data_IF_143146972973
#
_entry.id   IF_143146972973
#
_cell.length_a   1.000
_cell.length_b   1.000
_cell.length_c   1.000
_cell.angle_alpha   90.00
_cell.angle_beta   90.00
_cell.angle_gamma   90.00
#
_symmetry.space_group_name_H-M   'P 1'
#
loop_
_entity.id
_entity.type
_entity.pdbx_description
1 polymer ?
#
# COMPACT_ATOMS: atom_id res chain seq x y z
N UNK A 1 -46.43 -6.74 -34.84
CA UNK A 1 -45.77 -7.90 -33.98
C UNK A 1 -44.48 -6.72 -33.36
N UNK A 2 -44.87 -6.30 -31.89
CA UNK A 2 -44.49 -5.44 -31.13
C UNK A 2 -43.88 -6.60 -30.17
N UNK A 3 -41.98 -6.27 -30.53
CA UNK A 3 -41.17 -6.95 -29.20
C UNK A 3 -41.48 -5.90 -27.36
N UNK A 4 -41.58 -7.37 -26.91
CA UNK A 4 -41.41 -6.50 -25.43
C UNK A 4 -40.55 -6.26 -24.70
N UNK A 5 -40.61 -4.90 -24.41
CA UNK A 5 -39.55 -4.09 -23.45
C UNK A 5 -38.84 -5.05 -22.24
N UNK A 6 -37.77 -5.00 -22.47
CA UNK A 6 -36.73 -5.87 -21.31
C UNK A 6 -37.26 -4.78 -19.72
N UNK A 7 -38.23 -5.61 -18.68
CA UNK A 7 -38.39 -5.43 -17.58
C UNK A 7 -36.62 -4.85 -17.04
N UNK A 8 -36.90 -3.42 -16.51
CA UNK A 8 -35.57 -3.18 -15.09
C UNK A 8 -35.69 -3.77 -13.91
N UNK A 9 -34.87 -4.71 -13.27
CA UNK A 9 -35.30 -5.11 -12.00
C UNK A 9 -34.81 -3.43 -11.00
N UNK A 10 -36.08 -3.07 -10.40
CA UNK A 10 -35.93 -1.67 -9.95
C UNK A 10 -35.25 -1.53 -8.90
N UNK A 11 -34.15 -1.21 -8.20
CA UNK A 11 -33.85 -0.87 -7.10
C UNK A 11 -35.04 -0.40 -5.83
N UNK A 12 -34.82 -1.74 -5.14
CA UNK A 12 -35.13 -1.05 -3.47
C UNK A 12 -33.98 -1.95 -2.52
N UNK A 13 -32.71 -0.97 -2.40
CA UNK A 13 -32.37 -1.21 -1.03
C UNK A 13 -31.77 0.17 -0.01
N UNK A 14 -32.44 0.24 0.80
CA UNK A 14 -32.48 1.56 1.81
C UNK A 14 -30.65 1.60 2.56
N UNK A 15 -30.57 2.98 2.12
CA UNK A 15 -29.47 3.17 2.50
C UNK A 15 -29.01 2.73 4.18
N UNK A 16 -28.04 1.86 4.30
CA UNK A 16 -27.58 1.75 5.05
C UNK A 16 -25.59 1.57 4.30
N UNK A 17 -24.86 2.83 4.53
CA UNK A 17 -23.78 2.41 4.03
C UNK A 17 -22.64 1.43 3.89
N UNK A 18 -22.96 0.59 3.49
CA UNK A 18 -22.10 -0.72 3.41
C UNK A 18 -21.37 -0.51 2.10
N UNK A 19 -19.91 -0.29 2.11
CA UNK A 19 -18.87 -0.22 1.37
C UNK A 19 -19.32 -1.61 0.50
N UNK A 20 -19.73 -1.39 -1.07
CA UNK A 20 -19.90 -2.37 -2.07
C UNK A 20 -18.44 -2.85 -2.39
N UNK A 21 -17.93 -3.90 -1.20
CA UNK A 21 -17.12 -4.70 -1.51
C UNK A 21 -17.14 -5.54 -2.49
N UNK A 22 -16.71 -5.14 -3.53
CA UNK A 22 -16.96 -5.98 -5.35
C UNK A 22 -16.31 -7.76 -4.79
N UNK A 23 -17.47 -8.13 -5.33
CA UNK A 23 -17.65 -9.98 -5.73
C UNK A 23 -16.13 -10.14 -5.81
N UNK A 24 -15.58 -11.01 -5.13
CA UNK A 24 -14.36 -11.88 -4.91
C UNK A 24 -14.20 -12.28 -6.42
N UNK A 25 -13.35 -11.87 -7.39
CA UNK A 25 -12.95 -12.01 -8.49
C UNK A 25 -12.71 -13.33 -8.26
N UNK A 26 -13.33 -14.75 -9.11
CA UNK A 26 -13.41 -15.79 -8.38
C UNK A 26 -12.29 -16.72 -8.84
N UNK A 27 -11.31 -17.32 -8.13
CA UNK A 27 -9.54 -17.89 -8.26
C UNK A 27 -8.51 -16.78 -8.32
N UNK A 28 -9.14 -15.25 -8.07
CA UNK A 28 -7.43 -14.23 -8.08
C UNK A 28 -7.28 -14.54 -6.67
N UNK A 29 -5.27 -14.16 -6.14
CA UNK A 29 -5.11 -13.70 -5.36
C UNK A 29 -5.36 -12.40 -5.00
N UNK A 30 -5.75 -12.02 -3.96
CA UNK A 30 -6.21 -10.78 -3.35
C UNK A 30 -5.06 -9.99 -2.50
N UNK A 31 -3.88 -8.57 -3.11
CA UNK A 31 -3.33 -8.28 -2.42
C UNK A 31 -3.97 -6.96 -1.74
N UNK A 32 -4.00 -7.07 -0.58
CA UNK A 32 -3.97 -5.59 0.19
C UNK A 32 -2.97 -4.82 0.92
N UNK A 33 -2.41 -3.38 0.34
CA UNK A 33 -1.79 -2.95 1.09
C UNK A 33 -2.10 -1.74 1.55
N UNK A 34 -1.71 -1.54 2.78
CA UNK A 34 -2.24 -0.61 3.88
C UNK A 34 -0.10 0.52 4.07
N UNK A 35 -0.83 1.48 3.78
CA UNK A 35 0.80 2.54 3.94
C UNK A 35 0.46 2.32 5.59
N UNK A 36 1.35 2.66 6.18
CA UNK A 36 1.36 2.93 7.93
C UNK A 36 1.07 3.84 7.87
N UNK A 37 0.77 4.45 9.13
CA UNK A 37 0.39 5.30 10.13
C UNK A 37 1.55 6.25 9.94
N UNK A 38 1.12 7.52 10.10
CA UNK A 38 1.86 8.98 10.09
C UNK A 38 3.67 8.41 11.02
N UNK A 39 4.37 8.37 10.61
CA UNK A 39 5.75 8.19 10.92
C UNK A 39 6.45 9.44 11.66
N UNK A 40 7.56 9.45 12.44
CA UNK A 40 8.21 10.58 13.51
C UNK A 40 8.76 11.47 12.05
N UNK A 41 9.73 10.27 11.45
CA UNK A 41 10.46 10.84 9.99
C UNK A 41 9.84 11.63 9.27
N UNK A 42 8.50 11.42 8.99
CA UNK A 42 7.70 12.22 8.26
C UNK A 42 7.10 13.81 8.85
N UNK A 43 6.93 13.55 10.24
CA UNK A 43 6.69 14.92 11.00
C UNK A 43 8.15 15.73 11.10
N UNK A 44 9.37 15.18 11.20
CA UNK A 44 10.39 15.99 11.19
C UNK A 44 11.21 16.11 10.02
N UNK A 45 10.83 15.56 9.18
CA UNK A 45 11.26 15.93 7.77
C UNK A 45 12.83 15.30 7.41
N UNK A 46 12.91 14.23 8.19
CA UNK A 46 14.20 12.93 8.17
C UNK A 46 13.83 11.94 7.10
N UNK A 47 14.59 11.95 6.66
CA UNK A 47 14.80 10.54 5.39
C UNK A 47 14.72 9.11 6.15
N UNK A 48 13.67 8.78 6.08
CA UNK A 48 13.19 7.57 6.53
C UNK A 48 13.70 6.13 6.32
N UNK A 49 14.94 5.28 6.00
CA UNK A 49 15.33 4.73 5.95
C UNK A 49 15.32 3.56 6.95
N UNK A 50 16.44 2.95 7.27
CA UNK A 50 16.85 2.34 8.68
C UNK A 50 17.37 2.58 9.62
N UNK A 51 17.95 3.71 9.05
CA UNK A 51 18.29 4.51 9.96
C UNK A 51 17.48 5.63 11.16
N UNK A 52 16.67 6.31 9.66
CA UNK A 52 15.99 7.64 10.36
C UNK A 52 15.15 7.31 10.30
N UNK A 53 14.53 5.65 10.54
CA UNK A 53 12.94 5.64 11.12
C UNK A 53 12.69 5.25 12.23
N UNK A 54 12.47 5.90 13.37
CA UNK A 54 12.25 5.51 15.08
C UNK A 54 10.16 5.10 15.60
N UNK A 55 9.99 5.34 14.25
CA UNK A 55 8.36 4.52 14.47
C UNK A 55 7.26 5.28 14.03
N UNK A 56 5.83 4.88 14.61
CA UNK A 56 4.86 6.09 14.38
C UNK A 56 5.05 6.74 15.14
N UNK A 57 4.30 8.11 14.64
CA UNK A 57 3.72 9.57 15.85
C UNK A 57 2.69 8.74 16.77
N UNK A 58 2.23 9.79 17.92
CA UNK A 58 0.66 9.40 18.31
C UNK A 58 0.10 9.84 17.48
N UNK A 59 -0.18 10.00 16.51
CA UNK A 59 -1.44 10.37 15.04
C UNK A 59 -1.52 8.86 14.42
N UNK A 60 0.06 9.23 14.02
CA UNK A 60 -0.19 7.64 13.46
C UNK A 60 -0.92 6.18 14.10
N UNK A 61 -0.44 6.30 15.72
CA UNK A 61 -0.78 5.01 16.64
C UNK A 61 -2.11 5.24 16.16
N UNK A 62 -2.64 6.68 16.52
CA UNK A 62 -4.26 6.55 16.56
C UNK A 62 -4.80 6.35 15.37
N UNK A 63 -4.34 6.82 13.84
CA UNK A 63 -5.00 6.33 12.42
C UNK A 63 -4.66 4.74 12.18
N UNK A 64 -3.82 4.14 12.83
CA UNK A 64 -3.65 2.45 12.29
C UNK A 64 -4.66 1.86 13.85
N UNK A 65 -5.04 2.61 15.06
CA UNK A 65 -6.12 1.81 16.12
C UNK A 65 -7.54 2.00 15.55
N UNK A 66 -7.62 3.58 14.38
CA UNK A 66 -8.98 3.75 14.22
C UNK A 66 -9.06 2.97 12.79
N UNK A 67 -7.84 2.66 12.02
CA UNK A 67 -8.12 1.49 11.23
C UNK A 67 -8.56 0.43 11.08
N UNK A 68 -8.02 -0.18 12.93
CA UNK A 68 -8.26 -1.40 13.09
C UNK A 68 -9.42 -1.67 13.60
N UNK A 69 -9.99 -0.50 14.20
CA UNK A 69 -11.48 -0.75 14.63
C UNK A 69 -12.31 -0.89 13.52
N UNK A 70 -12.32 -0.08 12.63
CA UNK A 70 -12.84 0.03 11.82
C UNK A 70 -13.05 -1.75 10.66
N UNK A 71 -11.42 -1.83 10.30
CA UNK A 71 -11.32 -3.29 9.74
C UNK A 71 -11.93 -4.62 10.90
N UNK A 72 -12.19 -4.49 12.04
CA UNK A 72 -13.12 -5.37 13.15
C UNK A 72 -14.13 -5.55 12.87
N UNK A 73 -15.49 -4.10 12.85
CA UNK A 73 -16.20 -4.04 12.62
C UNK A 73 -16.99 -4.68 11.09
N UNK A 74 -16.12 -4.32 10.13
CA UNK A 74 -16.34 -4.79 8.75
C UNK A 74 -15.98 -6.27 8.77
N UNK A 75 -14.68 -6.88 9.44
CA UNK A 75 -14.66 -7.90 9.27
C UNK A 75 -14.04 -8.30 7.84
N UNK A 76 -13.45 -7.62 6.56
CA UNK A 76 -13.55 -7.26 5.57
C UNK A 76 -11.85 -7.68 4.99
N UNK A 77 -11.47 -8.25 6.29
CA UNK A 77 -9.91 -9.00 6.20
C UNK A 77 -9.48 -10.53 6.94
N UNK A 78 -11.08 -10.67 7.10
CA UNK A 78 -10.90 -12.00 8.10
C UNK A 78 -10.74 -12.98 7.16
N UNK A 79 -10.75 -13.32 6.42
CA UNK A 79 -10.45 -13.83 4.75
C UNK A 79 -8.69 -13.83 5.00
N UNK A 80 -7.56 -12.76 5.20
CA UNK A 80 -6.53 -13.21 4.88
C UNK A 80 -5.80 -14.35 5.45
N UNK A 81 -4.66 -14.54 5.14
CA UNK A 81 -3.94 -15.80 5.44
C UNK A 81 -2.80 -15.60 5.47
N UNK A 82 -2.16 -14.48 5.41
CA UNK A 82 -0.74 -13.47 5.77
C UNK A 82 -0.91 -12.07 5.80
N UNK A 83 -0.35 -12.06 6.62
CA UNK A 83 0.26 -9.78 6.76
C UNK A 83 1.51 -10.37 6.91
N UNK A 84 2.21 -9.43 5.50
CA UNK A 84 3.29 -9.07 5.52
C UNK A 84 3.75 -7.60 5.73
N UNK A 85 4.72 -7.46 6.43
CA UNK A 85 5.75 -5.83 6.75
C UNK A 85 6.72 -5.18 5.84
N UNK A 86 7.43 -4.47 5.32
CA UNK A 86 8.56 -3.90 5.21
C UNK A 86 9.50 -4.13 6.32
N UNK A 87 10.39 -3.97 6.48
CA UNK A 87 11.25 -4.18 7.79
C UNK A 87 11.72 -2.87 8.55
N UNK A 88 10.91 -1.77 8.00
CA UNK A 88 10.93 -0.30 8.68
C UNK A 88 10.15 0.01 9.52
N UNK A 89 10.27 0.30 10.54
CA UNK A 89 9.47 0.53 12.09
C UNK A 89 8.44 0.72 12.09
N UNK A 90 8.26 1.76 11.16
CA UNK A 90 6.71 2.36 11.01
C UNK A 90 6.14 1.58 10.46
N UNK A 91 6.00 0.50 9.45
CA UNK A 91 5.33 -0.64 8.80
C UNK A 91 5.38 -1.42 9.48
N UNK A 92 6.28 -2.22 10.44
CA UNK A 92 6.28 -3.14 11.60
C UNK A 92 5.25 -3.05 12.62
N UNK A 93 4.88 -1.16 12.96
CA UNK A 93 4.21 -1.07 14.12
C UNK A 93 2.93 -0.71 13.81
N UNK A 94 2.96 -0.87 12.49
CA UNK A 94 1.64 -0.74 11.68
C UNK A 94 1.10 -1.93 11.62
N UNK A 95 2.09 -3.14 11.09
CA UNK A 95 1.31 -4.29 11.05
C UNK A 95 0.96 -5.33 12.00
N UNK A 96 1.50 -4.81 13.49
CA UNK A 96 1.54 -5.75 14.64
C UNK A 96 0.50 -5.28 15.13
N UNK A 97 -0.06 -3.99 15.00
CA UNK A 97 -1.48 -3.38 15.20
C UNK A 97 -2.69 -3.69 14.77
N UNK A 98 -2.70 -4.17 13.12
CA UNK A 98 -3.16 -4.68 12.63
C UNK A 98 -3.92 -5.98 13.08
N UNK A 99 -2.43 -6.88 13.51
CA UNK A 99 -2.31 -8.21 13.29
C UNK A 99 -3.84 -8.75 14.51
N UNK A 100 -4.80 -8.64 14.89
CA UNK A 100 -5.62 -9.03 16.09
C UNK A 100 -6.65 -8.95 15.29
N UNK A 101 -7.05 -8.28 13.72
CA UNK A 101 -8.04 -7.90 13.18
C UNK A 101 -8.08 -8.17 11.71
N UNK A 102 -6.78 -8.77 11.57
CA UNK A 102 -6.56 -9.52 10.35
C UNK A 102 -6.46 -11.31 10.14
N UNK A 103 -6.99 -11.44 8.66
CA UNK A 103 -7.35 -13.06 9.24
C UNK A 103 -8.59 -13.16 10.23
N UNK A 104 -8.61 -14.93 10.71
CA UNK A 104 -9.40 -15.55 11.45
C UNK A 104 -8.68 -15.26 13.21
N UNK A 105 -7.92 -14.67 13.07
CA UNK A 105 -7.05 -13.99 14.74
C UNK A 105 -5.65 -14.47 14.56
N UNK A 106 -5.08 -14.33 15.62
CA UNK A 106 -3.59 -13.54 15.84
C UNK A 106 -2.95 -15.18 15.49
N UNK A 107 -3.56 -16.50 16.55
CA UNK A 107 -2.93 -17.61 16.49
C UNK A 107 -3.15 -18.45 14.73
N UNK A 108 -4.28 -17.88 14.51
CA UNK A 108 -3.97 -18.42 12.81
C UNK A 108 -3.15 -18.22 11.98
N UNK A 109 -3.31 -16.60 12.03
CA UNK A 109 -2.09 -15.87 11.02
C UNK A 109 -0.91 -15.83 11.05
N UNK A 110 -0.33 -16.29 12.20
CA UNK A 110 1.22 -16.18 13.38
C UNK A 110 1.65 -14.95 12.77
N UNK A 111 3.14 -15.11 12.62
CA UNK A 111 3.80 -13.97 13.13
C UNK A 111 3.33 -13.16 11.48
N UNK A 112 3.89 -11.49 11.80
CA UNK A 112 3.87 -10.52 10.58
C UNK A 112 5.30 -11.31 9.73
N UNK A 113 5.27 -11.93 8.79
CA UNK A 113 6.41 -11.51 7.58
C UNK A 113 6.96 -10.07 7.34
N UNK A 114 8.73 -9.97 7.72
CA UNK A 114 8.93 -8.87 7.71
C UNK A 114 9.74 -9.10 5.84
N UNK A 115 9.79 -8.47 4.49
CA UNK A 115 10.52 -8.25 3.74
C UNK A 115 10.69 -7.25 3.23
N UNK A 116 12.47 -6.91 2.65
CA UNK A 116 12.88 -5.56 2.97
C UNK A 116 12.78 -5.10 1.48
N UNK A 117 11.92 -6.05 0.59
CA UNK A 117 11.77 -5.90 -0.74
C UNK A 117 10.30 -4.83 -0.77
N UNK A 118 9.38 -4.87 0.12
CA UNK A 118 8.43 -4.25 0.87
C UNK A 118 8.62 -2.58 1.08
N UNK A 119 9.77 -2.37 1.36
CA UNK A 119 10.71 -1.41 1.91
C UNK A 119 10.63 0.16 1.18
N UNK A 120 10.36 1.26 1.55
CA UNK A 120 10.21 2.62 0.70
C UNK A 120 11.75 2.72 0.04
N UNK A 121 12.16 3.09 -0.80
CA UNK A 121 12.91 3.58 -1.80
C UNK A 121 14.22 3.54 -0.69
N UNK A 122 15.32 2.99 -0.89
CA UNK A 122 16.37 2.82 -0.18
C UNK A 122 17.02 4.09 -0.53
N UNK A 123 17.28 4.96 0.66
CA UNK A 123 17.76 5.94 0.67
C UNK A 123 19.43 6.26 0.53
N UNK A 124 20.51 5.33 0.59
CA UNK A 124 21.94 5.02 0.82
C UNK A 124 22.30 6.02 2.04
N UNK A 125 23.45 6.83 1.70
CA UNK A 125 23.49 8.05 2.27
C UNK A 125 23.10 8.97 2.76
N UNK A 126 21.49 9.36 2.31
CA UNK A 126 20.45 10.43 3.26
C UNK A 126 20.13 9.85 3.88
N UNK A 127 20.08 8.04 4.34
CA UNK A 127 19.35 8.23 5.49
C UNK A 127 19.79 8.46 7.00
N UNK A 128 18.60 8.81 7.18
CA UNK A 128 18.38 9.71 9.12
C UNK A 128 19.14 10.82 8.71
N UNK A 129 19.42 11.57 7.57
CA UNK A 129 19.76 13.07 7.39
C UNK A 129 18.37 13.68 7.14
N UNK A 130 18.27 15.17 7.48
CA UNK A 130 17.26 16.28 7.07
C UNK A 130 17.11 16.47 5.60
N UNK A 131 16.11 16.29 4.96
CA UNK A 131 15.70 16.89 3.77
C UNK A 131 15.95 17.88 3.08
N UNK A 132 16.73 19.21 3.77
CA UNK A 132 17.42 20.16 3.98
C UNK A 132 18.71 19.98 3.87
N UNK A 133 19.57 19.06 4.68
CA UNK A 133 20.78 18.78 4.20
C UNK A 133 20.87 17.47 2.97
N UNK A 134 19.80 16.24 3.16
CA UNK A 134 20.44 15.87 1.26
C UNK A 134 20.51 17.06 -0.03
N UNK A 135 19.39 17.74 -0.01
CA UNK A 135 19.13 18.88 -0.90
C UNK A 135 20.24 19.62 -0.90
N UNK A 136 21.19 20.02 -0.10
CA UNK A 136 22.05 20.23 0.24
C UNK A 136 23.59 19.93 -0.49
N UNK A 137 23.68 18.95 0.17
CA UNK A 137 24.62 17.92 0.01
C UNK A 137 24.74 17.03 -1.54
N UNK A 138 23.47 16.43 -2.15
CA UNK A 138 23.26 15.42 -3.12
C UNK A 138 22.25 16.24 -4.02
N UNK A 139 22.00 17.12 -4.19
CA UNK A 139 20.82 17.81 -4.86
C UNK A 139 19.15 17.37 -4.41
N UNK A 140 18.68 17.56 -5.25
CA UNK A 140 17.45 16.64 -5.61
C UNK A 140 17.15 16.57 -7.35
N UNK A 141 17.25 14.93 -7.47
CA UNK A 141 17.29 14.32 -8.44
C UNK A 141 16.02 14.92 -9.29
N UNK A 142 16.02 14.98 -10.75
CA UNK A 142 15.35 15.39 -11.50
C UNK A 142 14.63 14.38 -12.32
N UNK A 143 14.14 13.12 -11.35
CA UNK A 143 13.82 11.76 -12.07
C UNK A 143 13.02 11.85 -13.29
N UNK A 144 12.01 13.09 -13.46
CA UNK A 144 11.26 13.51 -14.87
C UNK A 144 12.30 13.42 -15.77
N UNK A 145 13.53 13.63 -15.90
CA UNK A 145 14.28 13.90 -16.91
C UNK A 145 15.31 12.76 -16.93
N UNK A 146 15.23 12.43 -15.70
CA UNK A 146 16.49 11.24 -15.37
C UNK A 146 15.70 10.04 -14.54
N UNK A 147 14.86 9.41 -14.49
CA UNK A 147 14.49 8.20 -13.74
C UNK A 147 15.43 7.13 -13.18
N UNK A 148 17.03 7.46 -13.99
CA UNK A 148 17.60 6.64 -13.45
C UNK A 148 18.81 7.27 -12.19
N UNK A 149 18.39 8.91 -11.71
CA UNK A 149 19.49 9.00 -10.85
C UNK A 149 19.58 8.55 -9.83
N UNK A 150 20.30 8.15 -9.04
CA UNK A 150 19.95 7.86 -7.37
C UNK A 150 19.46 8.72 -6.69
N UNK A 151 18.67 8.51 -5.51
CA UNK A 151 18.60 9.66 -4.31
C UNK A 151 20.01 10.33 -3.83
N UNK A 152 21.02 9.28 -3.74
CA UNK A 152 21.93 9.48 -2.80
C UNK A 152 23.40 8.31 -3.22
N UNK A 153 23.94 8.66 -3.06
CA UNK A 153 25.31 7.67 -3.20
C UNK A 153 24.67 6.21 -2.40
N UNK A 154 24.59 5.26 -3.17
CA UNK A 154 24.49 3.32 -2.40
C UNK A 154 22.75 3.56 -2.25
N UNK A 155 22.35 4.68 -2.66
CA UNK A 155 20.45 4.78 -2.81
C UNK A 155 19.99 4.70 -4.30
N UNK A 156 18.58 3.86 -4.28
CA UNK A 156 17.99 3.51 -4.86
C UNK A 156 17.45 4.61 -6.32
N UNK A 157 17.41 4.38 -7.51
CA UNK A 157 16.52 5.59 -8.48
C UNK A 157 15.04 5.54 -8.49
N UNK A 158 14.56 6.26 -8.56
CA UNK A 158 13.11 5.94 -9.10
C UNK A 158 12.30 4.76 -9.51
N UNK A 159 13.59 4.43 -10.58
CA UNK A 159 13.25 3.71 -11.78
C UNK A 159 13.37 2.28 -10.87
N UNK A 160 14.79 1.93 -10.67
CA UNK A 160 14.98 0.66 -10.15
C UNK A 160 14.01 0.50 -8.49
N UNK A 161 13.56 1.39 -7.75
CA UNK A 161 12.66 1.17 -6.63
C UNK A 161 11.64 0.87 -7.34
N UNK A 162 10.90 1.36 -8.81
CA UNK A 162 9.48 0.73 -9.22
C UNK A 162 9.49 -0.64 -9.25
N UNK A 163 10.57 -0.83 -9.75
CA UNK A 163 10.60 -2.60 -10.30
C UNK A 163 10.91 -2.97 -8.68
N UNK A 164 11.60 -3.17 -7.86
CA UNK A 164 11.72 -3.57 -6.89
C UNK A 164 10.09 -3.88 -6.33
N UNK A 165 9.80 -3.16 -5.90
CA UNK A 165 8.74 -2.56 -5.10
C UNK A 165 7.12 -3.44 -6.27
N UNK A 166 7.39 -3.12 -7.30
CA UNK A 166 5.80 -3.83 -8.21
C UNK A 166 6.35 -5.38 -8.27
N UNK A 167 7.48 -5.62 -8.18
CA UNK A 167 8.01 -7.14 -8.41
C UNK A 167 7.71 -8.51 -6.71
N UNK A 168 8.11 -7.39 -5.72
CA UNK A 168 7.75 -7.71 -4.70
C UNK A 168 6.45 -8.07 -4.55
N UNK A 169 5.36 -7.38 -4.64
CA UNK A 169 4.28 -6.94 -5.00
C UNK A 169 3.74 -8.70 -5.35
N UNK A 170 3.82 -8.29 -6.87
CA UNK A 170 3.74 -9.64 -7.65
C UNK A 170 4.83 -11.14 -7.21
N UNK A 171 5.51 -11.22 -6.52
CA UNK A 171 6.22 -12.65 -6.07
C UNK A 171 5.08 -12.66 -4.66
N UNK A 172 4.60 -11.67 -3.63
CA UNK A 172 3.11 -11.94 -2.81
C UNK A 172 2.27 -12.94 -3.59
N UNK A 173 2.00 -12.38 -4.32
CA UNK A 173 0.62 -12.87 -5.78
C UNK A 173 1.02 -14.30 -6.01
N UNK A 174 1.90 -14.53 -5.96
CA UNK A 174 2.53 -16.31 -7.02
C UNK A 174 2.66 -16.82 -5.76
N UNK A 175 3.31 -16.43 -4.48
CA UNK A 175 3.19 -17.75 -2.99
C UNK A 175 1.76 -17.84 -3.03
N UNK A 176 0.88 -17.02 -2.93
CA UNK A 176 -0.65 -17.02 -2.05
C UNK A 176 -1.52 -17.15 -3.22
N UNK A 177 -1.45 -18.24 -4.30
CA UNK A 177 -2.51 -18.21 -5.47
C UNK A 177 -3.67 -18.45 -4.73
N UNK A 178 -4.95 -17.58 -5.24
CA UNK A 178 -6.29 -17.53 -4.68
C UNK A 178 -6.17 -17.23 -3.19
N UNK A 179 -5.40 -16.61 -2.66
CA UNK A 179 -5.64 -15.98 -1.12
C UNK A 179 -5.54 -14.85 -1.38
N UNK A 180 -5.62 -14.21 0.18
CA UNK A 180 -5.84 -13.00 0.35
C UNK A 180 -4.27 -12.33 0.98
N UNK A 181 -3.80 -11.83 1.02
CA UNK A 181 -2.77 -11.38 1.38
C UNK A 181 -2.61 -10.09 2.09
N UNK A 182 -2.02 -9.11 3.01
CA UNK A 182 -2.14 -7.81 3.70
C UNK A 182 -0.78 -8.09 3.49
N UNK A 183 -0.06 -6.82 3.45
CA UNK A 183 1.16 -6.21 3.87
C UNK A 183 1.18 -4.59 3.87
N UNK A 184 1.72 -4.13 4.83
CA UNK A 184 2.05 -2.93 5.71
C UNK A 184 3.00 -2.38 4.97
N UNK A 185 3.11 -1.63 4.42
CA UNK A 185 4.20 -0.56 3.54
C UNK A 185 4.18 0.44 3.09
N UNK A 186 4.69 1.22 2.19
CA UNK A 186 4.81 2.81 2.04
C UNK A 186 3.97 3.12 1.14
N UNK A 187 3.88 5.02 0.71
CA UNK A 187 3.29 5.31 -0.31
C UNK A 187 3.90 5.01 -1.62
N UNK A 188 5.32 5.02 -1.59
CA UNK A 188 6.16 4.87 -2.70
C UNK A 188 5.58 3.08 -3.32
N UNK A 189 5.66 2.62 -2.23
CA UNK A 189 5.08 0.92 -2.86
C UNK A 189 3.92 0.80 -3.51
N UNK A 190 2.84 1.22 -3.15
CA UNK A 190 1.35 1.46 -3.62
C UNK A 190 1.34 2.12 -5.05
N UNK A 191 2.17 3.66 -5.25
CA UNK A 191 2.67 4.35 -6.22
C UNK A 191 3.26 3.34 -7.22
N UNK A 192 4.66 2.34 -7.29
CA UNK A 192 5.06 1.25 -8.04
C UNK A 192 4.22 0.20 -8.56
N UNK A 193 3.03 -0.04 -7.54
CA UNK A 193 1.78 -0.44 -8.15
C UNK A 193 1.49 0.03 -8.92
N UNK A 194 0.60 1.52 -9.08
CA UNK A 194 0.10 2.09 -9.47
C UNK A 194 0.61 2.01 -11.24
N UNK A 195 2.18 2.36 -11.08
CA UNK A 195 2.93 2.55 -12.68
C UNK A 195 2.72 1.29 -13.24
N UNK A 196 3.39 0.34 -12.68
CA UNK A 196 3.48 -0.90 -12.97
C UNK A 196 2.42 -1.97 -13.50
N UNK A 197 1.44 -1.93 -12.44
CA UNK A 197 0.36 -2.70 -13.01
C UNK A 197 -0.90 -2.48 -13.97
N UNK A 198 -0.66 -1.10 -14.13
CA UNK A 198 -1.81 -0.22 -15.09
C UNK A 198 -1.13 0.64 -16.21
N UNK A 199 0.54 0.00 -16.42
CA UNK A 199 0.94 0.33 -17.36
C UNK A 199 1.16 1.80 -17.90
N UNK A 200 1.21 2.69 -16.50
CA UNK A 200 1.47 4.37 -17.15
C UNK A 200 2.91 4.46 -17.09
N UNK A 201 2.88 5.20 -18.41
CA UNK A 201 3.47 5.72 -18.91
C UNK A 201 4.73 6.63 -17.97
N UNK A 202 6.07 7.30 -18.33
CA UNK A 202 6.51 8.27 -17.39
C UNK A 202 5.99 9.80 -17.73
N UNK A 203 5.78 9.89 -18.92
CA UNK A 203 4.95 11.42 -19.39
C UNK A 203 3.88 10.86 -18.94
N UNK A 204 2.71 10.17 -18.72
CA UNK A 204 1.63 10.60 -18.23
C UNK A 204 1.53 10.95 -16.76
N UNK A 205 2.39 10.24 -16.20
CA UNK A 205 2.93 10.29 -14.64
C UNK A 205 3.33 11.76 -13.99
N UNK A 206 3.77 12.23 -15.07
CA UNK A 206 4.58 13.70 -15.09
C UNK A 206 3.88 14.89 -14.86
N UNK A 207 2.34 14.40 -14.99
CA UNK A 207 0.97 15.62 -15.50
C UNK A 207 0.12 15.29 -14.08
N UNK A 208 0.89 13.85 -13.59
CA UNK A 208 0.22 14.37 -12.13
C UNK A 208 0.99 13.34 -10.82
N UNK A 209 0.11 13.54 -9.44
CA UNK A 209 1.07 12.80 -8.55
C UNK A 209 -0.39 12.13 -7.54
N UNK A 210 0.03 11.00 -7.31
CA UNK A 210 -0.58 10.50 -6.09
C UNK A 210 -0.40 10.06 -5.08
N UNK A 211 -1.53 10.59 -4.21
CA UNK A 211 -1.51 11.49 -2.64
C UNK A 211 -2.11 10.38 -2.02
N UNK A 212 -1.14 9.25 -1.41
CA UNK A 212 -1.85 7.98 -0.84
C UNK A 212 -1.16 8.64 0.32
N UNK A 213 -3.01 8.65 1.61
CA UNK A 213 -3.27 8.72 2.49
C UNK A 213 -2.07 8.10 3.92
N UNK A 214 -1.97 8.13 4.98
CA UNK A 214 -1.72 7.24 5.89
C UNK A 214 -2.96 6.11 6.43
N UNK A 215 -2.40 5.08 6.59
CA UNK A 215 -3.28 4.15 7.48
C UNK A 215 -4.35 4.05 6.00
N UNK A 216 -4.46 3.96 4.82
CA UNK A 216 -5.23 4.03 3.95
C UNK A 216 -4.76 2.47 3.53
N UNK A 217 -6.08 2.26 2.64
CA UNK A 217 -6.06 0.48 1.98
C UNK A 217 -6.09 0.82 0.43
N UNK A 218 -5.08 0.33 -0.14
CA UNK A 218 -5.14 -0.01 -1.56
C UNK A 218 -5.27 -1.72 -1.94
N UNK A 219 -6.20 -2.02 -2.85
CA UNK A 219 -6.31 -3.52 -2.77
C UNK A 219 -6.11 -3.73 -4.21
N UNK A 220 -5.21 -4.79 -4.66
CA UNK A 220 -5.61 -5.35 -5.81
C UNK A 220 -5.97 -7.24 -5.94
N UNK A 221 -6.37 -7.55 -7.35
CA UNK A 221 -6.97 -8.93 -7.43
C UNK A 221 -6.06 -8.88 -8.66
N UNK A 222 -5.04 -10.38 -8.44
CA UNK A 222 -4.35 -10.46 -9.31
C UNK A 222 -5.05 -12.31 -10.29
N UNK A 223 -5.37 -11.87 -11.80
CA UNK A 223 -6.03 -13.12 -12.00
C UNK A 223 -4.51 -14.06 -13.00
N UNK A 224 -4.42 -15.38 -12.63
CA UNK A 224 -3.17 -15.74 -12.87
C UNK A 224 -3.63 -16.30 -14.30
N UNK A 225 -4.37 -16.75 -14.92
CA UNK A 225 -4.72 -17.27 -16.15
C UNK A 225 -4.45 -16.08 -17.05
N UNK A 226 -4.66 -15.28 -16.73
CA UNK A 226 -5.07 -13.73 -17.81
C UNK A 226 -3.66 -12.67 -17.37
N UNK A 227 -2.65 -13.15 -16.36
CA UNK A 227 -1.77 -12.28 -15.97
C UNK A 227 -2.26 -10.75 -15.70
N UNK A 228 -3.54 -10.72 -15.24
CA UNK A 228 -4.42 -9.31 -15.14
C UNK A 228 -4.29 -9.07 -13.48
N UNK A 229 -3.92 -7.70 -13.35
CA UNK A 229 -4.04 -6.79 -12.05
C UNK A 229 -5.32 -6.12 -12.80
N UNK A 230 -6.77 -6.13 -11.34
CA UNK A 230 -7.60 -5.56 -11.27
C UNK A 230 -7.33 -4.59 -10.06
N UNK A 231 -7.27 -3.33 -10.16
CA UNK A 231 -7.59 -2.58 -9.24
C UNK A 231 -9.20 -2.28 -8.47
N UNK A 232 -8.67 -2.85 -6.97
CA UNK A 232 -10.45 -2.94 -6.67
C UNK A 232 -10.84 -1.99 -5.35
N UNK A 233 -9.55 -1.27 -5.14
CA UNK A 233 -9.88 -0.17 -3.76
C UNK A 233 -8.98 0.92 -4.40
N UNK A 234 -8.50 1.83 -4.07
CA UNK A 234 -7.14 2.81 -3.83
C UNK A 234 -7.37 3.66 -2.53
N UNK A 235 -6.24 3.86 -2.22
CA UNK A 235 -6.05 5.20 -0.95
C UNK A 235 -7.37 5.46 -0.23
N UNK A 236 -8.39 3.61 0.27
CA UNK A 236 -9.20 3.97 1.37
C UNK A 236 -8.78 4.06 3.10
N UNK A 237 -9.49 5.33 3.50
CA UNK A 237 -8.84 5.85 4.45
C UNK A 237 -10.00 6.43 5.20
N UNK A 238 -11.47 5.52 4.81
CA UNK A 238 -12.37 6.18 5.59
C UNK A 238 -12.79 5.68 6.96
N UNK A 239 -12.58 6.82 7.74
CA UNK A 239 -13.14 7.00 9.10
C UNK A 239 -11.65 7.08 9.76
N UNK A 240 -10.79 7.47 9.44
CA UNK A 240 -9.33 7.77 9.52
C UNK A 240 -8.89 9.17 9.52
N UNK A 241 -8.12 9.59 10.61
CA UNK A 241 -7.89 11.35 10.89
C UNK A 241 -6.79 11.60 10.09
N UNK A 242 -7.08 12.92 9.60
CA UNK A 242 -6.03 13.05 8.85
C UNK A 242 -5.26 14.06 9.57
N UNK A 243 -3.76 14.32 9.05
CA UNK A 243 -3.18 14.96 9.69
C UNK A 243 -3.61 16.88 9.08
#
# INVERSE_FOLDING_TARGET
MSEPAAEDPGSEDGATGVLRVFPPVPGATRIVLVRHGEAECNLNRVVGGVKGCTGLTALGRRQVADLADRLYESGELREATTLYSSVLPRAIETAERLRPVVGPGPAALGPVVEDCDLCELHPGESDGMSWNDVVEQFGVPDWDRDPSAPIAPGGESWSSFIVRASDAVRALARRHPGEMVVAAVHAGVIEATMISFLGIQPEVYRRGWLHIVHASLTEWAWVPDEDRWILLRVNDASGIPRA
#
